data_IF_996728544397
#
_entry.id   IF_996728544397
#
_cell.length_a   1.000
_cell.length_b   1.000
_cell.length_c   1.000
_cell.angle_alpha   90.00
_cell.angle_beta   90.00
_cell.angle_gamma   90.00
#
_symmetry.space_group_name_H-M   'P 1'
#
loop_
_entity.id
_entity.type
_entity.pdbx_description
1 polymer ?
#
# COMPACT_ATOMS: atom_id res chain seq x y z
N UNK A 1 -21.35 -17.30 13.59
CA UNK A 1 -21.94 -15.90 13.00
C UNK A 1 -21.64 -16.35 11.49
N UNK A 2 -22.41 -16.26 10.80
CA UNK A 2 -21.77 -16.72 9.04
C UNK A 2 -22.00 -15.29 7.98
N UNK A 3 -20.40 -15.49 7.84
CA UNK A 3 -19.30 -14.36 7.05
C UNK A 3 -19.86 -14.50 5.87
N UNK A 4 -20.37 -15.01 5.18
CA UNK A 4 -21.27 -15.09 4.16
C UNK A 4 -22.55 -14.27 3.85
N UNK A 5 -23.93 -14.10 5.11
CA UNK A 5 -24.99 -13.75 5.53
C UNK A 5 -24.57 -11.74 5.70
N UNK A 6 -23.56 -11.85 5.99
CA UNK A 6 -22.95 -10.05 6.35
C UNK A 6 -22.52 -9.44 4.96
N UNK A 7 -21.94 -10.41 3.71
CA UNK A 7 -21.43 -10.16 2.54
C UNK A 7 -22.96 -9.79 2.07
N UNK A 8 -23.77 -11.03 2.06
CA UNK A 8 -24.80 -10.74 1.16
C UNK A 8 -25.55 -9.33 1.79
N UNK A 9 -26.17 -9.45 2.74
CA UNK A 9 -26.83 -7.89 3.43
C UNK A 9 -25.95 -6.08 2.57
N UNK A 10 -24.96 -6.84 2.74
CA UNK A 10 -23.84 -5.43 2.26
C UNK A 10 -23.93 -5.74 0.62
N UNK A 11 -23.79 -6.93 0.01
CA UNK A 11 -23.81 -6.75 -1.21
C UNK A 11 -24.74 -6.37 -1.26
N UNK A 12 -25.86 -6.32 -1.46
CA UNK A 12 -27.18 -5.44 -2.39
C UNK A 12 -26.83 -4.04 -2.83
N UNK A 13 -26.25 -3.45 -1.50
CA UNK A 13 -26.21 -2.20 -1.39
C UNK A 13 -24.91 -2.01 -1.66
N UNK A 14 -23.54 -2.71 -1.91
CA UNK A 14 -22.60 -2.75 -2.50
C UNK A 14 -22.28 -2.83 -3.89
N UNK A 15 -23.64 -3.67 -4.44
CA UNK A 15 -23.38 -3.76 -6.11
C UNK A 15 -23.63 -2.10 -6.66
N UNK A 16 -24.52 -1.49 -5.96
CA UNK A 16 -25.33 -0.33 -6.10
C UNK A 16 -24.39 0.18 -5.84
N UNK A 17 -23.17 0.20 -4.62
CA UNK A 17 -22.58 1.55 -4.48
C UNK A 17 -21.08 1.11 -4.65
N UNK A 18 -20.92 0.32 -5.84
CA UNK A 18 -19.57 -0.52 -6.24
C UNK A 18 -19.57 0.71 -7.31
N UNK A 19 -20.74 0.73 -8.11
CA UNK A 19 -21.26 1.86 -9.24
C UNK A 19 -21.01 3.16 -8.61
N UNK A 20 -21.63 3.46 -7.62
CA UNK A 20 -21.51 4.53 -6.49
C UNK A 20 -20.24 4.83 -6.18
N UNK A 21 -19.43 4.10 -5.81
CA UNK A 21 -17.70 4.43 -5.18
C UNK A 21 -16.99 4.78 -6.11
N UNK A 22 -17.10 5.04 -6.77
CA UNK A 22 -16.63 6.38 -7.84
C UNK A 22 -16.70 7.71 -6.79
N UNK A 23 -17.98 7.34 -6.40
CA UNK A 23 -17.86 8.80 -5.27
C UNK A 23 -17.72 7.81 -3.50
N UNK A 24 -16.34 7.86 -3.22
CA UNK A 24 -15.74 8.27 -2.19
C UNK A 24 -16.12 7.20 -0.93
N UNK A 25 -17.36 6.17 -0.78
CA UNK A 25 -17.68 5.24 -0.13
C UNK A 25 -16.63 3.85 -0.33
N UNK A 26 -15.83 3.67 0.57
CA UNK A 26 -15.20 2.60 0.22
C UNK A 26 -15.61 1.41 1.15
N UNK A 27 -15.79 -0.02 0.76
CA UNK A 27 -15.32 -1.26 1.83
C UNK A 27 -14.86 -1.50 3.06
N UNK A 28 -15.09 -1.19 3.85
CA UNK A 28 -13.94 -0.92 5.57
C UNK A 28 -13.54 -2.43 5.76
N UNK A 29 -14.57 -3.34 5.53
CA UNK A 29 -14.17 -4.78 6.16
C UNK A 29 -12.63 -4.93 5.79
N UNK A 30 -12.25 -5.04 4.77
CA UNK A 30 -10.92 -5.79 4.21
C UNK A 30 -9.78 -4.51 5.40
N UNK A 31 -9.86 -3.38 5.59
CA UNK A 31 -9.05 -2.59 6.23
C UNK A 31 -9.87 -2.65 7.70
N UNK A 32 -10.63 -3.26 8.47
CA UNK A 32 -10.81 -3.36 9.72
C UNK A 32 -10.65 -4.60 9.80
N UNK A 33 -10.08 -5.90 9.16
CA UNK A 33 -9.71 -7.05 9.50
C UNK A 33 -7.85 -6.87 9.00
N UNK A 34 -7.39 -6.15 8.27
CA UNK A 34 -6.07 -5.53 8.43
C UNK A 34 -5.41 -5.24 10.27
N UNK A 35 -6.71 -4.13 10.38
CA UNK A 35 -6.18 -3.37 12.11
C UNK A 35 -6.48 -4.62 13.48
N UNK A 36 -7.23 -5.27 12.65
CA UNK A 36 -7.25 -6.81 13.52
C UNK A 36 -5.91 -7.80 14.08
N UNK A 37 -4.86 -7.73 12.97
CA UNK A 37 -3.89 -8.10 12.64
C UNK A 37 -2.69 -7.45 13.61
N UNK A 38 -2.38 -8.76 14.29
CA UNK A 38 -1.32 -8.77 15.42
C UNK A 38 0.11 -8.67 15.74
N UNK A 39 0.63 -9.89 14.46
CA UNK A 39 1.93 -9.82 14.58
C UNK A 39 2.64 -10.17 12.82
N UNK A 40 3.47 -9.87 12.25
CA UNK A 40 4.03 -9.60 11.05
C UNK A 40 3.71 -11.13 10.96
N UNK A 41 3.54 -12.14 11.76
CA UNK A 41 3.40 -13.65 10.60
C UNK A 41 2.23 -13.69 10.31
N UNK A 42 1.01 -13.11 11.05
CA UNK A 42 -0.60 -12.96 10.42
C UNK A 42 -0.72 -12.19 9.15
N UNK A 43 0.42 -10.65 9.20
CA UNK A 43 0.11 -10.08 8.34
C UNK A 43 0.15 -10.39 7.05
N UNK A 44 1.16 -11.04 6.88
CA UNK A 44 1.86 -11.91 6.04
C UNK A 44 0.89 -13.64 5.60
N UNK A 45 1.03 -14.20 6.11
CA UNK A 45 -0.63 -14.85 5.93
C UNK A 45 -1.64 -14.47 5.63
N UNK A 46 -2.52 -13.23 5.83
CA UNK A 46 -3.54 -12.79 5.64
C UNK A 46 -3.44 -12.42 4.14
N UNK A 47 -2.10 -12.04 3.43
CA UNK A 47 -1.70 -11.06 2.34
C UNK A 47 -1.36 -12.50 1.12
N UNK A 48 -0.70 -12.95 2.01
CA UNK A 48 -0.65 -14.54 0.88
C UNK A 48 -2.13 -15.47 0.66
N UNK A 49 -3.00 -15.37 1.44
CA UNK A 49 -4.43 -15.55 1.29
C UNK A 49 -5.23 -15.03 0.24
N UNK A 50 -4.86 -13.52 0.56
CA UNK A 50 -5.75 -12.71 -0.21
C UNK A 50 -5.53 -12.43 -1.65
N UNK A 51 -4.18 -12.33 -2.15
CA UNK A 51 -3.44 -11.48 -3.16
C UNK A 51 -2.54 -13.01 -4.06
N UNK A 52 -2.66 -12.25 -4.91
CA UNK A 52 -1.34 -13.52 -6.02
C UNK A 52 -0.23 -12.85 -5.66
N UNK A 53 1.04 -13.93 -5.32
CA UNK A 53 2.02 -13.22 -5.34
C UNK A 53 2.67 -12.49 -6.38
N UNK A 54 2.25 -12.25 -7.87
CA UNK A 54 2.39 -11.18 -8.02
C UNK A 54 2.63 -9.85 -7.78
N UNK A 55 0.80 -9.88 -7.26
CA UNK A 55 0.51 -8.40 -6.74
C UNK A 55 0.96 -8.21 -5.10
N UNK A 56 1.23 -8.93 -4.89
CA UNK A 56 2.34 -8.73 -3.56
C UNK A 56 3.95 -7.91 -3.75
N UNK A 57 4.47 -8.60 -4.44
CA UNK A 57 5.94 -8.38 -5.21
C UNK A 57 5.62 -6.58 -5.79
N UNK A 58 4.75 -6.88 -6.24
CA UNK A 58 4.38 -5.11 -7.06
C UNK A 58 3.91 -4.51 -5.49
N UNK A 59 3.38 -4.72 -4.93
CA UNK A 59 3.20 -3.70 -3.77
C UNK A 59 4.72 -3.54 -2.81
N UNK A 60 5.68 -4.69 -2.30
CA UNK A 60 6.75 -4.78 -1.79
C UNK A 60 7.89 -3.86 -2.43
N UNK A 61 7.37 -4.21 -3.71
CA UNK A 61 8.36 -2.64 -4.67
C UNK A 61 7.95 -1.70 -4.47
N UNK A 62 6.94 -1.48 -5.21
CA UNK A 62 6.09 -0.06 -4.77
C UNK A 62 6.65 0.90 -3.26
N UNK A 63 6.87 -0.41 -2.44
CA UNK A 63 7.18 0.78 -1.48
C UNK A 63 8.41 1.03 -1.13
N UNK A 64 9.14 -0.69 -1.48
CA UNK A 64 10.81 -0.27 -1.66
C UNK A 64 11.12 1.19 -2.14
N UNK A 65 10.73 1.14 -3.56
CA UNK A 65 10.90 2.65 -4.34
C UNK A 65 10.48 4.20 -3.80
N UNK A 66 9.12 3.82 -2.88
CA UNK A 66 9.30 4.68 -1.77
C UNK A 66 10.03 5.02 -1.14
N UNK A 67 10.58 4.24 -0.13
CA UNK A 67 11.89 3.93 0.56
C UNK A 67 13.21 4.84 -0.13
N UNK A 68 13.38 4.32 -1.11
CA UNK A 68 14.79 4.74 -2.56
C UNK A 68 14.01 5.89 -2.38
N UNK A 69 12.86 6.79 -3.03
CA UNK A 69 13.07 7.74 -3.40
C UNK A 69 12.62 9.33 -1.92
N UNK A 70 12.55 8.25 -0.70
CA UNK A 70 12.89 9.31 0.23
C UNK A 70 14.11 9.65 0.62
N UNK A 71 14.81 9.01 0.41
CA UNK A 71 16.20 9.18 0.80
C UNK A 71 16.86 10.06 -0.11
N UNK A 72 16.46 10.52 -1.54
CA UNK A 72 16.66 11.36 -2.42
C UNK A 72 17.58 10.63 -3.44
N UNK A 73 17.55 9.31 -3.48
CA UNK A 73 18.22 8.50 -4.73
C UNK A 73 18.01 8.93 -5.82
N UNK A 74 18.28 8.63 -7.46
CA UNK A 74 18.03 8.71 -8.80
C UNK A 74 17.75 8.11 -9.12
N UNK A 75 16.57 8.15 -10.09
CA UNK A 75 16.03 7.05 -10.36
C UNK A 75 16.85 5.81 -11.11
N UNK A 76 18.14 6.07 -11.64
CA UNK A 76 18.82 4.92 -12.08
C UNK A 76 19.25 4.31 -11.10
N UNK A 77 19.67 4.83 -9.76
CA UNK A 77 19.85 4.10 -8.77
C UNK A 77 18.81 3.10 -8.03
N UNK A 78 17.52 3.49 -8.50
CA UNK A 78 16.64 3.20 -7.80
C UNK A 78 15.79 1.99 -8.46
N UNK A 79 15.91 2.04 -9.42
CA UNK A 79 15.39 0.44 -10.45
C UNK A 79 16.68 -0.55 -10.69
N UNK A 80 17.97 -0.19 -10.22
CA UNK A 80 19.46 -1.37 -9.70
C UNK A 80 18.71 -1.64 -7.98
N UNK A 81 18.47 -0.65 -7.52
CA UNK A 81 18.24 -1.66 -6.29
C UNK A 81 17.06 -2.29 -6.14
N UNK A 82 16.12 -2.53 -7.03
CA UNK A 82 14.50 -2.34 -6.75
C UNK A 82 14.05 -3.49 -7.45
N UNK A 83 14.86 -3.25 -9.10
CA UNK A 83 14.64 -3.91 -10.30
C UNK A 83 12.76 -2.98 -11.16
N UNK A 84 12.37 -1.94 -10.45
CA UNK A 84 11.30 -1.36 -10.40
C UNK A 84 11.78 -0.44 -12.02
N UNK A 85 10.95 -0.73 -13.05
CA UNK A 85 10.67 0.30 -13.93
C UNK A 85 10.55 1.42 -13.85
N UNK A 86 11.09 2.36 -14.87
CA UNK A 86 10.38 4.30 -14.77
C UNK A 86 9.58 4.43 -14.60
N UNK A 87 8.69 3.65 -15.32
CA UNK A 87 7.21 3.70 -15.14
C UNK A 87 6.44 4.02 -13.63
N UNK A 88 7.01 2.79 -12.81
CA UNK A 88 7.00 2.36 -11.45
C UNK A 88 7.53 3.30 -10.86
N UNK A 89 8.73 3.46 -10.93
CA UNK A 89 8.91 5.01 -10.38
C UNK A 89 8.64 5.85 -10.11
N UNK A 90 8.30 6.50 -11.55
CA UNK A 90 7.35 7.84 -11.88
C UNK A 90 5.99 7.33 -11.55
N UNK A 91 5.23 6.22 -11.06
CA UNK A 91 4.17 6.12 -10.36
C UNK A 91 4.65 6.79 -8.81
N UNK A 92 4.94 5.86 -8.43
CA UNK A 92 5.54 5.77 -7.08
C UNK A 92 5.87 7.36 -6.38
N UNK A 93 6.71 8.37 -7.09
CA UNK A 93 7.16 9.86 -6.93
C UNK A 93 5.78 10.14 -7.09
N UNK A 94 5.25 10.27 -7.86
CA UNK A 94 3.48 11.06 -8.13
C UNK A 94 2.96 10.40 -6.87
N UNK A 95 2.62 9.15 -6.48
CA UNK A 95 1.69 8.86 -5.29
C UNK A 95 2.15 9.61 -3.79
N UNK A 96 3.98 9.69 -3.84
CA UNK A 96 4.45 10.86 -2.65
C UNK A 96 4.27 12.12 -2.67
N UNK A 97 3.65 12.81 -3.78
CA UNK A 97 4.23 14.07 -4.18
C UNK A 97 2.23 14.38 -4.00
N UNK A 98 1.33 13.80 -4.42
CA UNK A 98 -0.26 14.08 -4.17
C UNK A 98 -0.56 12.74 -3.92
N UNK A 99 -0.31 11.89 -3.02
CA UNK A 99 -1.41 10.83 -2.94
C UNK A 99 -1.55 11.55 -1.35
N UNK A 100 -1.64 10.77 -0.16
CA UNK A 100 -2.63 11.15 1.15
C UNK A 100 -1.72 11.29 2.24
N UNK A 101 -0.42 10.99 1.44
CA UNK A 101 0.96 11.13 2.59
C UNK A 101 1.18 9.61 3.57
N UNK A 102 0.28 9.19 3.51
CA UNK A 102 0.30 8.09 4.54
C UNK A 102 1.27 7.07 4.33
N UNK A 103 1.79 6.38 3.02
CA UNK A 103 2.58 5.86 2.68
C UNK A 103 4.51 6.72 3.41
N UNK A 104 3.99 7.73 2.79
CA UNK A 104 5.16 8.54 2.78
C UNK A 104 5.62 8.49 4.37
N UNK A 105 4.83 8.77 5.46
CA UNK A 105 4.84 8.86 6.61
C UNK A 105 5.31 7.40 7.78
N UNK A 106 4.76 6.45 6.97
CA UNK A 106 5.36 4.79 7.20
C UNK A 106 6.62 4.76 6.75
N UNK A 107 6.96 4.94 6.06
CA UNK A 107 8.47 4.87 5.20
C UNK A 107 9.35 5.81 6.08
N UNK A 108 9.48 7.25 6.33
CA UNK A 108 9.91 7.89 7.23
C UNK A 108 10.15 7.24 8.75
N UNK A 109 9.10 6.82 9.01
CA UNK A 109 8.96 6.07 10.36
C UNK A 109 10.27 5.17 10.13
N UNK A 110 9.78 3.91 9.41
CA UNK A 110 11.07 2.81 8.86
C UNK A 110 12.12 3.40 9.10
N UNK A 111 12.94 4.37 8.36
CA UNK A 111 13.59 4.81 7.85
C UNK A 111 14.81 6.00 9.07
N UNK A 112 13.77 6.51 10.08
CA UNK A 112 13.78 7.01 10.86
C UNK A 112 14.51 5.96 12.16
N UNK A 113 14.22 4.91 12.33
CA UNK A 113 13.83 3.39 13.31
C UNK A 113 15.86 3.15 12.56
N UNK A 114 16.02 3.04 11.37
CA UNK A 114 17.02 2.62 10.63
C UNK A 114 17.91 3.57 10.59
N UNK A 115 18.05 4.98 11.36
CA UNK A 115 18.92 6.22 11.68
C UNK A 115 19.29 6.74 10.41
N UNK A 116 18.34 6.26 9.19
CA UNK A 116 18.35 7.11 8.26
C UNK A 116 17.36 8.37 7.71
N UNK A 117 18.22 9.36 8.11
CA UNK A 117 17.19 10.97 7.43
C UNK A 117 16.93 10.38 6.36
N UNK A 118 15.43 11.38 5.98
CA UNK A 118 14.77 11.17 4.70
C UNK A 118 15.04 12.42 4.58
N UNK A 119 15.62 12.76 3.07
CA UNK A 119 15.18 14.31 2.37
C UNK A 119 13.80 14.72 2.13
N UNK A 120 13.86 15.34 3.19
CA UNK A 120 12.22 16.50 3.00
C UNK A 120 12.84 17.54 2.23
N UNK A 121 12.54 17.54 0.66
CA UNK A 121 12.11 18.45 -0.35
C UNK A 121 11.17 18.96 0.46
N UNK A 122 11.57 20.33 0.57
CA UNK A 122 10.42 21.38 0.72
C UNK A 122 9.52 21.40 -0.90
#
# INVERSE_FOLDING_TARGET
MNKCKFYKERGRRTAVRLYAMQQNERNTALYEAILRLNSLDECIRFFDDLCAVTELRTMEQRYAVAGCLLQGKVYSEIRRETGASSATVSRVNRMLNYGTGSVAESVREDLAAQGITADTKE
#
